data_IF_797585261827
#
_entry.id   IF_797585261827
#
_cell.length_a   1.000
_cell.length_b   1.000
_cell.length_c   1.000
_cell.angle_alpha   90.00
_cell.angle_beta   90.00
_cell.angle_gamma   90.00
#
_symmetry.space_group_name_H-M   'P 1'
#
loop_
_entity.id
_entity.type
_entity.pdbx_description
1 polymer ?
#
# COMPACT_ATOMS: atom_id res chain seq x y z
N UNK A 1 -21.73 -19.24 -54.04
CA UNK A 1 -20.64 -18.21 -53.08
C UNK A 1 -21.06 -18.40 -51.57
N UNK A 2 -19.47 -18.98 -50.69
CA UNK A 2 -19.23 -19.07 -49.55
C UNK A 2 -19.27 -17.72 -49.04
N UNK A 3 -19.83 -17.45 -47.85
CA UNK A 3 -19.17 -16.61 -46.68
C UNK A 3 -18.86 -17.04 -45.57
N UNK A 4 -17.17 -16.93 -46.32
CA UNK A 4 -16.08 -17.06 -45.58
C UNK A 4 -15.30 -15.81 -44.94
N UNK A 5 -15.18 -16.04 -43.61
CA UNK A 5 -14.84 -14.33 -43.10
C UNK A 5 -15.52 -13.85 -42.36
N UNK A 6 -15.85 -13.94 -41.25
CA UNK A 6 -15.76 -13.61 -39.75
C UNK A 6 -15.80 -14.03 -38.38
N UNK A 7 -14.53 -15.16 -38.37
CA UNK A 7 -13.69 -15.72 -37.05
C UNK A 7 -12.00 -15.37 -37.03
N UNK A 8 -12.08 -13.90 -36.29
CA UNK A 8 -10.72 -13.80 -36.45
C UNK A 8 -10.88 -12.53 -35.78
N UNK A 9 -11.25 -12.10 -34.61
CA UNK A 9 -10.92 -10.71 -33.91
C UNK A 9 -11.55 -10.84 -32.66
N UNK A 10 -11.21 -11.88 -31.50
CA UNK A 10 -11.75 -11.65 -29.91
C UNK A 10 -10.57 -12.73 -29.35
N UNK A 11 -9.35 -12.21 -29.72
CA UNK A 11 -8.22 -13.00 -28.63
C UNK A 11 -7.10 -11.63 -28.55
N UNK A 12 -7.50 -10.63 -28.08
CA UNK A 12 -6.51 -9.54 -27.45
C UNK A 12 -7.27 -9.30 -26.28
N UNK A 13 -7.61 -9.85 -25.43
CA UNK A 13 -8.32 -8.74 -24.02
C UNK A 13 -7.52 -9.37 -23.04
N UNK A 14 -6.54 -10.23 -22.53
CA UNK A 14 -6.26 -10.65 -21.49
C UNK A 14 -5.19 -10.11 -20.94
N UNK A 15 -5.30 -8.24 -20.65
CA UNK A 15 -4.67 -7.99 -19.62
C UNK A 15 -4.30 -8.31 -18.47
N UNK A 16 -3.26 -9.33 -18.45
CA UNK A 16 -2.37 -10.00 -17.56
C UNK A 16 -2.15 -9.18 -16.79
N UNK A 17 -2.88 -9.29 -15.12
CA UNK A 17 -2.69 -9.24 -13.99
C UNK A 17 -1.75 -10.23 -13.78
N UNK A 18 0.02 -9.94 -13.94
CA UNK A 18 0.88 -11.02 -13.81
C UNK A 18 0.72 -11.42 -11.97
N UNK A 19 0.35 -12.41 -11.96
CA UNK A 19 0.64 -12.80 -10.17
C UNK A 19 2.23 -13.01 -9.92
N UNK A 20 2.36 -12.09 -8.81
CA UNK A 20 3.84 -11.97 -8.13
C UNK A 20 4.26 -13.40 -8.35
N UNK A 21 5.50 -13.34 -8.52
CA UNK A 21 6.64 -14.82 -9.00
C UNK A 21 6.75 -15.46 -7.00
N UNK A 22 6.96 -16.42 -6.88
CA UNK A 22 7.26 -17.05 -5.80
C UNK A 22 8.45 -16.43 -4.77
N UNK A 23 7.97 -16.16 -3.57
CA UNK A 23 8.77 -15.55 -2.52
C UNK A 23 9.83 -16.64 -2.31
N UNK A 24 11.37 -16.45 -2.88
CA UNK A 24 12.26 -16.98 -2.24
C UNK A 24 12.64 -17.16 -1.18
N UNK A 25 13.05 -18.67 -0.47
CA UNK A 25 12.91 -18.90 0.91
C UNK A 25 13.95 -17.96 1.60
N UNK A 26 15.02 -17.61 1.13
CA UNK A 26 16.19 -16.78 1.77
C UNK A 26 15.45 -15.34 2.14
N UNK A 27 14.58 -15.13 1.18
CA UNK A 27 13.92 -13.71 1.42
C UNK A 27 12.37 -13.10 2.23
N UNK A 28 12.57 -12.51 2.17
CA UNK A 28 11.05 -11.42 3.07
C UNK A 28 10.44 -11.21 2.13
N UNK A 29 8.77 -10.97 2.19
CA UNK A 29 8.04 -10.22 1.00
C UNK A 29 6.78 -9.18 2.07
N UNK A 30 7.19 -8.01 1.91
CA UNK A 30 6.06 -7.15 2.53
C UNK A 30 5.10 -6.56 1.41
N UNK A 31 4.19 -7.02 1.67
CA UNK A 31 2.48 -6.05 1.26
C UNK A 31 1.83 -5.65 2.00
N UNK A 32 1.17 -4.44 0.74
CA UNK A 32 0.59 -3.20 1.35
C UNK A 32 -0.84 -3.40 1.66
N UNK A 33 -1.31 -2.57 1.76
CA UNK A 33 -2.97 -2.87 2.14
C UNK A 33 -3.75 -1.89 3.12
N UNK A 34 -4.16 -0.64 2.08
CA UNK A 34 -4.38 0.41 2.99
C UNK A 34 -6.55 0.76 2.83
N UNK A 35 -7.04 -0.88 2.60
CA UNK A 35 -8.25 -0.64 2.52
C UNK A 35 -8.84 -0.04 1.03
N UNK A 36 -10.37 0.00 1.42
CA UNK A 36 -11.14 0.35 -0.01
C UNK A 36 -11.01 2.03 -0.46
N UNK A 37 -10.92 2.97 0.38
CA UNK A 37 -10.95 4.08 0.43
C UNK A 37 -9.66 5.05 0.43
N UNK A 38 -8.56 4.35 0.33
CA UNK A 38 -6.94 5.07 0.65
C UNK A 38 -6.23 4.53 -0.60
N UNK A 39 -5.22 4.86 -0.65
CA UNK A 39 -3.98 4.60 -1.21
C UNK A 39 -2.45 4.49 -0.51
N UNK A 40 -1.75 3.09 -0.45
CA UNK A 40 -0.77 3.21 0.07
C UNK A 40 0.19 2.57 -0.88
N UNK A 41 1.48 3.09 -0.74
CA UNK A 41 2.82 3.00 -1.77
C UNK A 41 4.01 2.86 -0.67
N UNK A 42 5.03 2.24 -0.93
CA UNK A 42 6.28 2.29 -0.56
C UNK A 42 6.81 3.59 -1.25
N UNK A 43 7.62 3.83 0.23
CA UNK A 43 7.72 5.04 0.31
C UNK A 43 9.73 5.13 0.39
N UNK A 44 10.37 4.79 1.40
CA UNK A 44 11.77 4.60 1.95
C UNK A 44 11.64 3.16 2.12
N UNK A 45 13.07 2.41 1.82
CA UNK A 45 13.48 1.47 2.68
C UNK A 45 15.03 1.67 3.43
N UNK A 46 15.46 1.55 4.59
CA UNK A 46 16.26 1.62 5.34
C UNK A 46 16.95 2.83 4.79
N UNK A 47 15.96 4.14 4.71
CA UNK A 47 16.46 5.77 4.41
C UNK A 47 16.22 5.82 2.97
N UNK A 48 16.24 4.78 2.31
CA UNK A 48 16.41 5.05 0.70
C UNK A 48 15.26 4.76 -0.16
N UNK A 49 14.73 5.97 -1.15
CA UNK A 49 14.05 5.98 -1.66
C UNK A 49 13.81 4.40 -2.64
N UNK A 50 12.49 3.90 -2.22
CA UNK A 50 11.50 3.08 -3.08
C UNK A 50 10.89 3.84 -4.36
N UNK A 51 11.65 3.65 -5.68
CA UNK A 51 10.55 4.03 -6.80
C UNK A 51 9.60 3.07 -7.42
N UNK A 52 9.06 2.04 -6.90
CA UNK A 52 8.06 1.28 -7.35
C UNK A 52 7.02 1.66 -6.15
N UNK A 53 5.97 1.18 -6.32
CA UNK A 53 5.01 0.88 -6.01
C UNK A 53 4.79 0.24 -4.49
N UNK A 54 5.42 -0.76 -4.60
CA UNK A 54 5.60 -1.97 -3.44
C UNK A 54 7.26 -2.11 -3.44
N UNK A 55 7.39 -2.74 -1.82
CA UNK A 55 8.89 -2.86 -1.89
C UNK A 55 9.12 -3.79 -2.47
N UNK A 56 10.29 -4.06 -2.52
CA UNK A 56 11.28 -5.21 -3.30
C UNK A 56 11.11 -6.72 -2.60
N UNK A 57 11.11 -7.97 -2.76
CA UNK A 57 11.52 -8.55 -2.09
C UNK A 57 13.19 -8.46 -0.87
N UNK A 58 12.39 -8.78 0.11
CA UNK A 58 13.78 -8.07 1.12
C UNK A 58 15.21 -9.41 1.55
N UNK A 59 16.23 -8.88 1.91
CA UNK A 59 16.56 -9.83 3.30
C UNK A 59 16.33 -10.15 4.14
N UNK A 60 16.26 -11.23 4.88
CA UNK A 60 15.63 -10.97 6.15
C UNK A 60 16.54 -9.98 7.57
N UNK A 61 15.95 -9.73 8.68
CA UNK A 61 17.08 -8.65 9.40
C UNK A 61 15.89 -7.82 9.90
N UNK A 62 16.68 -6.84 10.48
CA UNK A 62 15.97 -5.57 10.84
C UNK A 62 15.99 -4.51 10.15
N UNK A 63 14.64 -3.75 9.06
CA UNK A 63 14.33 -3.04 8.59
C UNK A 63 13.53 -2.27 8.98
N UNK A 64 13.82 -0.58 8.33
CA UNK A 64 12.86 0.46 8.66
C UNK A 64 12.17 0.53 7.13
N UNK A 65 11.21 0.49 7.51
CA UNK A 65 9.60 0.73 6.33
C UNK A 65 9.10 1.85 6.44
N UNK A 66 9.32 2.67 5.63
CA UNK A 66 8.26 3.93 5.48
C UNK A 66 7.19 3.70 4.18
N UNK A 67 6.10 3.54 4.65
CA UNK A 67 4.88 4.12 3.70
C UNK A 67 4.51 5.43 3.64
N UNK A 68 3.77 6.18 2.25
CA UNK A 68 2.81 7.03 1.92
C UNK A 68 1.52 6.52 1.64
N UNK A 69 0.87 6.70 2.75
CA UNK A 69 -1.00 6.49 2.79
C UNK A 69 -1.52 7.68 3.05
N UNK A 70 -2.44 7.63 1.88
CA UNK A 70 -3.28 8.42 1.36
C UNK A 70 -4.57 8.48 1.58
N UNK A 71 -5.36 9.24 1.94
CA UNK A 71 -6.85 8.95 2.60
C UNK A 71 -7.85 9.94 2.46
N UNK A 72 -8.89 10.04 2.52
CA UNK A 72 -9.97 11.07 2.29
C UNK A 72 -10.13 11.37 3.90
N UNK A 73 -10.56 12.44 4.42
CA UNK A 73 -10.86 13.28 5.49
C UNK A 73 -11.85 14.27 5.30
N UNK A 74 -13.06 14.16 6.40
CA UNK A 74 -14.25 14.78 6.27
C UNK A 74 -14.18 16.00 6.16
N UNK A 75 -14.54 16.70 4.85
CA UNK A 75 -14.54 18.13 5.13
C UNK A 75 -15.71 19.07 6.27
N UNK A 76 -15.14 19.95 6.98
CA UNK A 76 -15.63 20.75 8.16
C UNK A 76 -16.96 21.57 7.58
N UNK A 77 -17.94 21.50 8.76
CA UNK A 77 -18.92 22.17 8.30
C UNK A 77 -18.45 23.81 8.29
N UNK A 78 -18.57 24.56 6.78
CA UNK A 78 -18.45 25.79 6.82
C UNK A 78 -19.65 26.55 7.75
N UNK A 79 -19.32 27.88 7.43
CA UNK A 79 -20.08 29.14 8.50
C UNK A 79 -21.37 29.19 8.21
N UNK A 80 -21.65 28.42 6.97
CA UNK A 80 -23.17 28.60 6.12
C UNK A 80 -23.84 27.43 6.13
N UNK A 81 -23.43 25.94 6.91
CA UNK A 81 -24.23 25.00 6.86
C UNK A 81 -24.19 23.89 5.90
N UNK A 82 -22.99 24.28 4.65
CA UNK A 82 -22.43 23.97 3.98
C UNK A 82 -21.22 22.76 3.88
N UNK A 83 -21.65 21.77 3.89
CA UNK A 83 -20.79 20.36 4.00
C UNK A 83 -19.38 20.93 2.78
N UNK A 84 -18.44 21.01 3.87
CA UNK A 84 -17.26 20.98 2.38
C UNK A 84 -17.11 19.94 2.08
N UNK A 85 -16.28 19.73 0.91
CA UNK A 85 -15.76 18.57 0.00
C UNK A 85 -15.19 17.95 0.80
N UNK A 86 -15.00 16.27 0.51
CA UNK A 86 -13.79 15.82 1.19
C UNK A 86 -12.51 15.74 0.99
N UNK A 87 -11.34 15.89 1.77
CA UNK A 87 -9.92 16.71 1.83
C UNK A 87 -9.24 15.46 1.58
N UNK A 88 -8.13 15.12 0.44
CA UNK A 88 -7.35 13.87 0.38
C UNK A 88 -5.95 14.32 1.36
N UNK A 89 -5.88 13.64 2.77
CA UNK A 89 -4.84 14.26 3.66
C UNK A 89 -3.84 12.82 3.17
N UNK A 90 -2.15 13.21 3.30
CA UNK A 90 -1.13 12.19 2.26
C UNK A 90 -0.26 12.01 3.83
N UNK A 91 0.05 11.76 4.59
CA UNK A 91 0.88 11.24 5.50
C UNK A 91 2.12 9.81 5.29
N UNK A 92 3.49 10.30 5.92
CA UNK A 92 4.47 9.22 5.98
C UNK A 92 4.19 8.37 7.25
N UNK A 93 4.30 7.30 6.83
CA UNK A 93 4.25 6.01 8.60
C UNK A 93 5.58 5.32 8.53
N UNK A 94 6.20 5.35 9.27
CA UNK A 94 7.32 4.60 9.24
C UNK A 94 7.04 3.38 10.77
N UNK A 95 7.34 2.36 9.97
CA UNK A 95 7.95 0.90 10.97
C UNK A 95 9.23 0.51 10.79
N UNK A 96 9.80 0.14 12.06
CA UNK A 96 11.00 -0.92 12.41
C UNK A 96 10.25 -2.27 12.90
N UNK A 97 11.28 -3.14 12.27
CA UNK A 97 10.17 -4.14 12.08
C UNK A 97 11.47 -5.33 12.16
N UNK A 98 11.60 -6.31 12.81
CA UNK A 98 12.71 -7.38 12.10
C UNK A 98 11.67 -8.65 11.51
N UNK A 99 12.57 -8.81 10.44
CA UNK A 99 11.59 -9.25 9.24
C UNK A 99 12.84 -10.91 9.12
N UNK A 100 11.79 -12.58 9.20
CA UNK A 100 12.78 -13.26 9.24
C UNK A 100 12.27 -13.84 7.38
N UNK A 101 13.59 -14.86 7.43
CA UNK A 101 13.46 -15.35 6.11
C UNK A 101 12.40 -16.36 5.63
N UNK A 102 11.67 -16.62 4.41
CA UNK A 102 10.57 -16.89 3.53
C UNK A 102 9.14 -16.68 3.92
N UNK A 103 9.35 -15.52 4.89
CA UNK A 103 7.94 -14.97 5.43
C UNK A 103 7.02 -14.01 5.00
N UNK A 104 6.10 -13.43 5.10
CA UNK A 104 5.11 -13.13 4.40
C UNK A 104 4.93 -11.91 5.75
N UNK A 105 4.74 -10.71 5.33
CA UNK A 105 4.22 -9.38 6.11
C UNK A 105 3.45 -8.64 5.54
N UNK A 106 2.77 -8.01 6.29
CA UNK A 106 1.71 -6.70 5.40
C UNK A 106 1.83 -5.37 6.44
N UNK A 107 1.95 -4.49 5.68
CA UNK A 107 1.70 -3.06 6.25
C UNK A 107 0.20 -2.59 6.21
N UNK A 108 -0.56 -2.85 7.16
CA UNK A 108 -2.00 -2.20 7.10
C UNK A 108 -2.09 -0.77 7.70
N UNK A 109 -2.78 0.30 6.77
CA UNK A 109 -3.05 1.27 7.32
C UNK A 109 -4.79 1.55 7.39
N UNK A 110 -5.16 2.20 8.32
CA UNK A 110 -6.60 2.96 8.10
C UNK A 110 -7.05 4.27 9.20
N UNK A 111 -8.09 5.03 9.01
CA UNK A 111 -7.65 6.19 9.82
C UNK A 111 -8.81 6.28 10.92
N UNK A 112 -8.60 6.83 11.93
CA UNK A 112 -9.64 7.00 12.98
C UNK A 112 -9.35 8.96 12.96
N UNK A 113 -10.77 9.64 12.43
CA UNK A 113 -10.93 10.72 11.88
C UNK A 113 -9.90 11.42 10.99
N UNK A 114 -9.40 12.17 11.64
CA UNK A 114 -8.48 13.17 10.84
C UNK A 114 -6.55 11.54 11.11
N UNK A 115 -6.21 11.10 11.90
CA UNK A 115 -5.13 10.08 12.37
C UNK A 115 -5.31 9.08 11.03
N UNK A 116 -3.93 8.87 11.06
CA UNK A 116 -3.55 7.76 10.22
C UNK A 116 -2.95 6.70 11.63
N UNK A 117 -3.77 5.92 11.09
CA UNK A 117 -2.89 3.89 11.91
C UNK A 117 -2.29 2.85 11.43
N UNK A 118 -1.71 2.24 11.86
CA UNK A 118 -0.79 1.97 10.69
C UNK A 118 -0.30 0.87 11.76
N UNK A 119 -0.52 -0.70 11.16
CA UNK A 119 0.57 -1.73 11.72
C UNK A 119 1.53 -2.67 10.78
N UNK A 120 2.69 -3.27 11.24
CA UNK A 120 3.05 -4.34 10.72
C UNK A 120 2.83 -5.62 11.21
N UNK A 121 2.01 -6.58 10.32
CA UNK A 121 1.55 -7.64 10.66
C UNK A 121 2.26 -8.96 9.92
N UNK A 122 1.62 -10.12 10.72
CA UNK A 122 2.48 -11.16 10.17
C UNK A 122 1.05 -11.93 8.91
N UNK A 123 1.86 -12.94 8.44
CA UNK A 123 0.96 -13.89 7.88
C UNK A 123 -0.59 -14.49 7.96
N UNK A 124 -0.45 -14.36 9.42
CA UNK A 124 -1.77 -15.04 10.35
C UNK A 124 -2.67 -13.42 10.65
N UNK A 125 -2.13 -12.36 10.07
CA UNK A 125 -2.82 -11.17 10.55
C UNK A 125 -2.54 -11.00 12.25
N UNK A 126 -1.70 -11.61 12.87
CA UNK A 126 -1.10 -10.66 14.08
C UNK A 126 -0.18 -9.53 13.79
N UNK A 127 -0.75 -8.38 14.53
CA UNK A 127 -0.09 -6.89 14.71
C UNK A 127 1.26 -7.22 15.63
N UNK A 128 2.16 -7.11 14.93
CA UNK A 128 3.69 -7.42 15.65
C UNK A 128 3.94 -6.10 15.62
N UNK A 129 4.21 -4.78 15.05
CA UNK A 129 4.56 -3.41 15.52
C UNK A 129 3.39 -2.16 14.77
N UNK A 130 2.98 -1.15 15.48
CA UNK A 130 2.52 -0.11 15.46
C UNK A 130 3.61 0.74 14.90
N UNK A 131 3.04 1.22 13.85
CA UNK A 131 3.34 2.29 12.16
C UNK A 131 3.66 4.03 13.66
N UNK A 132 4.52 4.57 13.54
CA UNK A 132 4.50 6.18 13.63
C UNK A 132 4.12 6.81 12.79
N UNK A 133 3.37 7.91 13.02
CA UNK A 133 3.17 8.98 11.97
C UNK A 133 4.99 9.93 12.03
N UNK A 134 5.09 9.90 10.99
CA UNK A 134 6.55 10.77 10.74
C UNK A 134 5.77 12.50 10.26
N UNK A 135 5.17 12.27 9.28
CA UNK A 135 4.50 13.82 8.99
C UNK A 135 3.01 13.79 7.85
N UNK A 136 2.55 14.25 7.91
CA UNK A 136 1.37 14.49 7.75
C UNK A 136 1.43 16.19 6.84
N UNK A 137 1.03 16.31 5.32
CA UNK A 137 0.65 17.63 5.05
C UNK A 137 1.39 17.83 3.67
N UNK A 138 1.00 18.96 2.54
CA UNK A 138 1.21 19.16 1.44
C UNK A 138 2.81 18.56 1.23
N UNK A 139 3.42 17.65 0.05
CA UNK A 139 4.36 17.82 -0.33
C UNK A 139 5.57 16.52 0.35
N UNK A 140 4.28 15.54 1.26
CA UNK A 140 4.58 14.38 1.64
C UNK A 140 4.41 13.60 0.50
#
# INVERSE_FOLDING_TARGET
>A
MPPRILLSLTLLLSACAQPLPPLPADLVRVALDSGTRADMRAYRLDGELVRQLRFPDLPPGTHELQVRYQFEVPGGMGGLGQLSEPRRRTCILGIEGELSAGEHYRVTAYRLGWQPVGYLEDAAGERLVRASVIRCGPGV
#
